data_IF_700494054255
#
_entry.id   IF_700494054255
#
_cell.length_a   1.000
_cell.length_b   1.000
_cell.length_c   1.000
_cell.angle_alpha   90.00
_cell.angle_beta   90.00
_cell.angle_gamma   90.00
#
_symmetry.space_group_name_H-M   'P 1'
#
loop_
_entity.id
_entity.type
_entity.pdbx_description
1 polymer ?
#
# COMPACT_ATOMS: atom_id res chain seq x y z
N UNK A 1 -1.66 6.45 -8.48
CA UNK A 1 -2.72 5.74 -8.06
C UNK A 1 -3.18 6.20 -6.24
N UNK A 2 -3.94 6.04 -5.97
CA UNK A 2 -3.94 6.48 -4.36
C UNK A 2 -5.34 5.76 -3.80
N UNK A 3 -5.79 5.94 -2.43
CA UNK A 3 -6.75 5.79 -2.15
C UNK A 3 -7.07 6.24 -0.53
N UNK A 4 -8.00 7.25 -0.75
CA UNK A 4 -8.65 8.21 0.64
C UNK A 4 -9.46 7.24 1.58
N UNK A 5 -9.13 8.06 2.69
CA UNK A 5 -10.14 7.49 3.87
C UNK A 5 -11.29 8.61 4.54
N UNK A 6 -11.45 9.28 3.25
CA UNK A 6 -12.44 10.64 3.10
C UNK A 6 -13.31 10.51 2.00
N UNK A 7 -14.42 10.71 2.08
CA UNK A 7 -15.07 10.96 0.80
C UNK A 7 -14.24 11.82 -0.52
N UNK A 8 -14.61 11.52 -1.59
CA UNK A 8 -13.86 11.57 -2.86
C UNK A 8 -14.06 13.80 -3.09
N UNK A 9 -15.02 14.28 -2.33
CA UNK A 9 -15.43 16.12 -2.22
C UNK A 9 -14.09 16.31 -1.22
N UNK A 10 -13.39 15.43 -0.29
CA UNK A 10 -12.57 15.74 0.86
C UNK A 10 -11.51 15.26 0.48
N UNK A 11 -10.28 16.68 1.06
CA UNK A 11 -8.56 15.94 1.32
C UNK A 11 -8.46 15.82 2.78
N UNK A 12 -7.96 15.09 3.10
CA UNK A 12 -7.09 14.65 4.23
C UNK A 12 -5.57 13.99 4.19
N UNK A 13 -4.50 14.25 5.02
CA UNK A 13 -3.79 15.80 5.66
C UNK A 13 -4.69 17.14 4.56
N UNK A 14 -5.08 17.77 5.12
CA UNK A 14 -5.06 19.49 4.10
C UNK A 14 -4.09 19.88 3.47
N UNK A 15 -2.83 19.44 4.08
CA UNK A 15 -1.31 19.63 3.24
C UNK A 15 -1.66 19.01 2.35
N UNK A 16 -1.73 17.77 1.98
CA UNK A 16 -1.75 16.81 0.81
C UNK A 16 -2.63 17.08 -0.13
N UNK A 17 -3.66 18.48 -0.15
CA UNK A 17 -4.89 18.44 -1.08
C UNK A 17 -4.27 18.93 -2.77
N UNK A 18 -2.96 19.34 -2.82
CA UNK A 18 -2.46 19.27 -3.95
C UNK A 18 -1.87 18.12 -4.43
N UNK A 19 -1.33 17.40 -3.99
CA UNK A 19 -0.80 15.98 -4.56
C UNK A 19 -1.87 15.12 -4.88
N UNK A 20 -3.45 15.73 -3.55
CA UNK A 20 -4.52 14.40 -4.20
C UNK A 20 -5.45 14.89 -5.34
N UNK A 21 -5.13 15.94 -5.78
CA UNK A 21 -5.35 16.59 -6.88
C UNK A 21 -4.73 16.54 -8.10
N UNK A 22 -3.27 16.23 -8.04
CA UNK A 22 -2.48 16.26 -8.90
C UNK A 22 -2.75 14.42 -9.44
N UNK A 23 -3.02 13.91 -8.37
CA UNK A 23 -2.85 12.38 -8.40
C UNK A 23 -4.32 11.47 -8.92
N UNK A 24 -5.45 12.53 -8.89
CA UNK A 24 -6.82 12.73 -10.06
C UNK A 24 -6.66 12.99 -10.94
N UNK A 25 -5.88 14.13 -11.52
CA UNK A 25 -6.13 14.12 -12.53
C UNK A 25 -5.23 13.60 -13.68
N UNK A 26 -4.11 13.21 -13.18
CA UNK A 26 -2.99 11.98 -13.89
C UNK A 26 -3.07 11.03 -13.58
N UNK A 27 -4.18 10.21 -12.94
CA UNK A 27 -3.52 8.61 -12.22
C UNK A 27 -5.41 8.43 -11.95
N UNK A 28 -5.64 7.63 -10.89
CA UNK A 28 -6.76 7.20 -10.26
C UNK A 28 -6.58 7.60 -8.49
N UNK A 29 -7.43 8.15 -8.58
CA UNK A 29 -8.27 8.70 -6.90
C UNK A 29 -9.32 7.42 -6.90
N UNK A 30 -9.71 6.88 -5.84
CA UNK A 30 -10.66 5.62 -4.94
C UNK A 30 -11.14 6.31 -3.69
N UNK A 31 -11.76 5.97 -3.60
CA UNK A 31 -12.76 6.35 -2.58
C UNK A 31 -14.06 5.39 -2.81
N UNK A 32 -14.10 4.70 -1.18
CA UNK A 32 -15.08 3.87 -1.09
C UNK A 32 -16.23 4.46 0.09
N UNK A 33 -16.03 5.83 0.55
CA UNK A 33 -17.00 6.20 1.27
C UNK A 33 -17.70 7.66 0.52
N UNK A 34 -19.15 7.48 1.22
CA UNK A 34 -20.04 9.09 0.77
C UNK A 34 -19.22 10.17 0.50
N UNK A 35 -19.00 11.11 -1.03
CA UNK A 35 -18.29 11.76 -1.33
C UNK A 35 -17.58 13.15 -0.27
N UNK A 36 -18.79 13.35 0.41
CA UNK A 36 -18.67 14.50 2.11
C UNK A 36 -17.95 13.66 2.88
N UNK A 37 -17.60 12.42 3.36
CA UNK A 37 -17.80 11.93 4.68
C UNK A 37 -16.26 11.98 5.00
N UNK A 38 -16.04 12.39 6.21
CA UNK A 38 -15.06 13.32 7.16
C UNK A 38 -14.26 12.19 7.44
N UNK A 39 -12.46 12.75 7.47
CA UNK A 39 -11.91 11.88 8.09
C UNK A 39 -12.21 11.00 9.48
N UNK A 40 -12.24 9.51 9.70
CA UNK A 40 -12.15 9.08 11.16
C UNK A 40 -11.85 8.17 10.91
N UNK A 41 -11.12 7.77 11.95
CA UNK A 41 -9.78 6.70 12.58
C UNK A 41 -10.45 5.20 11.95
N UNK A 42 -11.41 4.64 11.80
CA UNK A 42 -12.07 3.57 11.36
C UNK A 42 -12.23 3.66 9.44
N UNK A 43 -11.91 4.56 8.94
CA UNK A 43 -12.07 4.31 7.41
C UNK A 43 -10.86 4.57 7.24
N UNK A 44 -9.59 5.05 7.93
CA UNK A 44 -7.95 4.64 7.57
C UNK A 44 -7.96 3.18 7.67
N UNK A 45 -8.34 2.27 8.67
CA UNK A 45 -8.44 1.08 8.53
C UNK A 45 -9.18 0.10 7.62
N UNK A 46 -10.29 0.73 7.03
CA UNK A 46 -11.11 0.56 5.83
C UNK A 46 -10.18 0.58 4.30
N UNK A 47 -10.13 1.81 4.30
CA UNK A 47 -8.93 2.19 3.06
C UNK A 47 -7.90 1.48 3.54
N UNK A 48 -7.18 0.75 3.99
CA UNK A 48 -5.72 -0.01 4.40
C UNK A 48 -6.39 -1.37 3.93
N UNK A 49 -7.50 -2.02 4.15
CA UNK A 49 -7.98 -3.17 3.69
C UNK A 49 -7.97 -3.08 1.77
N UNK A 50 -9.01 -1.93 1.37
CA UNK A 50 -8.57 -1.94 0.11
C UNK A 50 -7.33 -1.68 -0.58
N UNK A 51 -6.79 -1.02 -0.28
CA UNK A 51 -4.99 -1.15 -0.67
C UNK A 51 -4.15 -2.66 -0.88
N UNK A 52 -4.83 -3.61 0.44
CA UNK A 52 -4.28 -4.77 0.49
C UNK A 52 -4.83 -5.29 -0.89
N UNK A 53 -6.08 -5.50 -0.63
CA UNK A 53 -6.81 -6.23 -2.25
C UNK A 53 -6.73 -6.10 -3.53
N UNK A 54 -6.56 -4.02 -3.72
CA UNK A 54 -6.24 -4.02 -4.79
C UNK A 54 -4.61 -4.19 -5.67
N UNK A 55 -3.38 -4.48 -4.28
CA UNK A 55 -2.40 -4.50 -4.40
C UNK A 55 -2.13 -5.94 -5.02
N UNK A 56 -1.14 -6.04 -5.85
CA UNK A 56 -0.01 -6.99 -6.19
C UNK A 56 0.81 -7.89 -5.15
N UNK A 57 1.79 -6.94 -4.40
CA UNK A 57 2.40 -6.61 -3.16
C UNK A 57 2.27 -5.88 -2.30
N UNK A 58 2.42 -5.89 -1.29
CA UNK A 58 2.79 -5.10 -0.11
C UNK A 58 4.45 -4.24 0.51
N UNK A 59 4.38 -3.83 0.46
CA UNK A 59 6.10 -3.04 0.55
C UNK A 59 5.94 -2.41 2.36
N UNK A 60 6.91 -2.51 2.94
CA UNK A 60 6.76 -1.50 4.87
C UNK A 60 7.78 -1.16 4.44
N UNK A 61 8.14 0.20 4.44
CA UNK A 61 9.36 -0.03 4.56
C UNK A 61 9.59 0.78 5.91
N UNK A 62 8.94 1.38 6.97
CA UNK A 62 9.21 2.00 8.18
C UNK A 62 7.63 1.77 8.83
N UNK A 63 7.39 1.35 10.21
CA UNK A 63 6.60 1.51 10.76
C UNK A 63 6.91 1.07 12.59
N UNK A 64 6.36 1.55 13.13
CA UNK A 64 6.07 1.12 14.23
C UNK A 64 5.18 0.37 15.28
N UNK A 65 5.18 -0.16 16.43
CA UNK A 65 4.33 -1.63 17.10
C UNK A 65 2.97 -1.11 17.19
N UNK A 66 2.26 0.14 16.82
CA UNK A 66 1.24 0.63 16.79
C UNK A 66 0.60 1.58 15.82
N UNK A 67 1.40 1.15 14.32
CA UNK A 67 0.96 1.61 13.45
C UNK A 67 0.19 1.37 12.97
N UNK A 68 -0.61 1.82 11.68
CA UNK A 68 -1.64 1.76 10.83
C UNK A 68 -1.32 0.09 9.87
N UNK A 69 0.08 0.72 9.44
CA UNK A 69 0.78 -0.41 8.48
C UNK A 69 0.80 -1.86 9.13
N UNK A 70 0.47 -1.98 10.42
CA UNK A 70 0.31 -3.64 10.61
C UNK A 70 -1.23 -3.89 10.39
N UNK A 71 -2.11 -2.97 10.06
CA UNK A 71 -3.40 -3.42 9.75
C UNK A 71 -3.42 -4.00 8.58
N UNK A 72 -2.57 -3.21 7.13
CA UNK A 72 -2.38 -3.31 5.94
C UNK A 72 -1.46 -4.70 5.71
N UNK A 73 -0.18 -5.10 6.40
CA UNK A 73 0.29 -5.88 6.68
C UNK A 73 -0.65 -7.50 6.56
N UNK A 74 -1.70 -7.87 7.67
CA UNK A 74 -2.66 -8.34 8.52
C UNK A 74 -3.19 -9.05 6.86
N UNK A 75 -3.34 -7.49 6.44
CA UNK A 75 -4.69 -8.04 5.34
C UNK A 75 -3.92 -8.63 3.98
N UNK A 76 -2.73 -7.74 3.56
CA UNK A 76 -1.75 -8.77 2.58
C UNK A 76 -1.39 -10.14 2.73
N UNK A 77 -1.12 -10.50 3.93
CA UNK A 77 -0.86 -11.97 4.65
C UNK A 77 -2.07 -12.63 4.11
N UNK A 78 -3.41 -12.04 4.83
CA UNK A 78 -4.60 -12.81 4.97
C UNK A 78 -5.07 -13.27 3.46
N UNK A 79 -4.98 -12.03 2.51
CA UNK A 79 -5.54 -12.28 1.14
C UNK A 79 -4.15 -13.00 0.45
N UNK A 80 -2.76 -13.57 1.01
CA UNK A 80 -2.26 -14.54 -0.20
C UNK A 80 -1.34 -13.43 -0.43
N UNK A 81 -1.55 -11.97 -0.31
CA UNK A 81 -0.41 -11.03 -1.35
C UNK A 81 0.91 -10.98 -0.58
N UNK A 82 2.04 -11.18 -1.30
CA UNK A 82 3.51 -11.08 -1.35
C UNK A 82 3.27 -9.68 0.10
N UNK A 83 3.91 -9.70 0.99
CA UNK A 83 4.31 -9.33 2.14
C UNK A 83 5.87 -8.99 1.82
N UNK A 84 6.62 -7.25 1.88
CA UNK A 84 7.61 -7.11 2.22
C UNK A 84 8.32 -6.58 3.36
N UNK A 85 8.75 -6.84 3.74
CA UNK A 85 9.55 -6.08 5.40
C UNK A 85 10.91 -5.65 5.13
N UNK A 86 11.05 -4.58 5.81
CA UNK A 86 12.63 -4.03 5.94
C UNK A 86 13.36 -4.46 7.22
N UNK A 87 14.30 -4.59 7.38
CA UNK A 87 14.61 -4.78 8.48
C UNK A 87 14.56 -3.42 9.57
N UNK A 88 14.34 -2.30 9.20
CA UNK A 88 13.71 -1.26 10.46
C UNK A 88 12.33 -1.45 10.47
N UNK A 89 11.82 -2.87 9.73
CA UNK A 89 9.93 -2.59 10.40
C UNK A 89 10.58 -4.14 11.49
N UNK A 90 11.02 -5.04 10.15
CA UNK A 90 11.45 -6.84 11.25
C UNK A 90 11.21 -6.54 12.52
N UNK A 91 12.97 -5.92 12.89
CA UNK A 91 13.58 -5.94 13.70
C UNK A 91 12.94 -4.84 15.31
N UNK A 92 12.16 -3.82 14.60
CA UNK A 92 11.83 -3.18 15.80
C UNK A 92 10.69 -3.22 16.17
N UNK A 93 10.02 -4.36 15.52
CA UNK A 93 8.34 -5.21 15.97
C UNK A 93 7.98 -6.28 15.99
N UNK A 94 7.14 -6.50 17.05
CA UNK A 94 6.80 -7.87 17.40
C UNK A 94 5.98 -8.67 16.49
N UNK A 95 4.70 -7.86 15.76
CA UNK A 95 3.94 -8.08 15.05
C UNK A 95 4.42 -7.94 13.68
N UNK A 96 5.81 -7.61 13.05
CA UNK A 96 6.74 -7.47 11.80
C UNK A 96 7.05 -9.47 12.17
N UNK A 97 7.76 -9.67 13.18
CA UNK A 97 8.34 -10.91 13.38
C UNK A 97 7.92 -12.19 13.27
N UNK A 98 6.13 -12.00 14.09
CA UNK A 98 4.95 -12.93 14.12
C UNK A 98 4.87 -13.44 12.18
N UNK A 99 4.75 -12.09 11.64
CA UNK A 99 4.08 -12.48 10.15
C UNK A 99 5.46 -13.16 8.88
N UNK A 100 6.34 -12.55 9.75
CA UNK A 100 7.65 -13.31 8.76
C UNK A 100 7.49 -14.65 8.32
N UNK A 101 7.05 -15.39 9.77
CA UNK A 101 7.22 -17.44 9.62
C UNK A 101 5.74 -17.46 8.54
N UNK A 102 4.79 -16.67 8.13
CA UNK A 102 4.01 -16.62 7.22
C UNK A 102 4.60 -16.92 5.46
N UNK A 103 3.93 -17.77 4.94
CA UNK A 103 3.81 -18.06 3.78
C UNK A 103 3.89 -16.41 2.74
N UNK A 104 4.63 -16.54 1.69
CA UNK A 104 4.69 -15.07 1.07
C UNK A 104 4.82 -14.02 1.62
N UNK A 105 5.63 -13.84 2.95
CA UNK A 105 5.99 -12.69 3.53
C UNK A 105 7.71 -13.09 3.59
N UNK A 106 8.13 -11.77 3.09
CA UNK A 106 10.03 -11.49 2.72
C UNK A 106 10.45 -10.50 3.99
N UNK A 107 12.01 -10.19 3.96
CA UNK A 107 12.75 -9.62 4.68
C UNK A 107 13.41 -9.03 3.84
N UNK A 108 13.94 -7.56 4.05
CA UNK A 108 14.62 -7.41 2.48
C UNK A 108 15.93 -6.23 3.77
N UNK A 109 17.04 -6.68 3.61
CA UNK A 109 18.07 -5.72 4.30
C UNK A 109 18.38 -4.65 3.97
N UNK A 110 18.27 -4.71 2.56
CA UNK A 110 18.94 -3.43 1.69
C UNK A 110 18.15 -3.19 0.45
N UNK A 111 17.95 -1.57 -0.32
CA UNK A 111 16.97 -1.49 -1.38
C UNK A 111 17.58 -2.64 -2.51
N UNK A 112 18.59 -3.19 -2.56
CA UNK A 112 19.19 -4.11 -3.59
C UNK A 112 18.63 -5.34 -3.27
N UNK A 113 18.45 -5.94 -2.14
CA UNK A 113 17.50 -6.99 -2.06
C UNK A 113 16.10 -6.75 -2.41
N UNK A 114 15.62 -5.93 -1.27
CA UNK A 114 14.22 -5.65 -2.19
C UNK A 114 13.75 -5.34 -3.33
N UNK A 115 15.07 -4.69 -4.45
CA UNK A 115 14.60 -4.86 -5.61
C UNK A 115 14.42 -6.18 -6.68
N UNK A 116 15.46 -7.29 -5.94
CA UNK A 116 15.74 -8.45 -6.26
C UNK A 116 14.44 -9.69 -5.80
N UNK A 117 13.90 -9.09 -4.77
CA UNK A 117 12.49 -9.84 -4.04
C UNK A 117 11.19 -9.06 -5.25
N UNK A 118 11.15 -7.90 -5.49
CA UNK A 118 10.10 -7.37 -6.29
C UNK A 118 10.13 -8.11 -7.69
N UNK A 119 10.93 -8.61 -7.98
CA UNK A 119 11.61 -8.91 -9.36
C UNK A 119 11.23 -10.58 -9.37
N UNK A 120 11.25 -10.79 -8.41
CA UNK A 120 10.70 -12.57 -8.53
C UNK A 120 9.38 -12.77 -7.94
N UNK A 121 9.03 -11.76 -7.26
CA UNK A 121 7.30 -11.77 -6.89
C UNK A 121 6.49 -11.36 -8.05
N UNK A 122 7.15 -10.50 -9.09
CA UNK A 122 6.22 -9.53 -10.03
C UNK A 122 6.63 -10.46 -11.00
N UNK A 123 6.23 -11.46 -11.45
CA UNK A 123 6.66 -11.62 -12.97
C UNK A 123 6.45 -10.80 -14.20
N UNK A 124 7.20 -10.55 -14.84
CA UNK A 124 7.01 -9.02 -15.60
C UNK A 124 5.69 -8.23 -15.80
N UNK A 125 5.26 -7.75 -15.20
CA UNK A 125 3.97 -6.54 -16.18
C UNK A 125 4.51 -6.31 -17.07
N UNK A 126 4.77 -6.37 -18.37
CA UNK A 126 5.29 -5.84 -19.59
C UNK A 126 4.09 -5.39 -20.13
N UNK A 127 4.19 -3.64 -19.50
CA UNK A 127 2.89 -2.96 -20.18
C UNK A 127 2.79 -3.00 -21.73
N UNK A 128 2.06 -3.53 -22.30
CA UNK A 128 1.87 -3.63 -23.99
C UNK A 128 1.05 -2.10 -23.96
N UNK A 129 2.47 -1.58 -24.35
CA UNK A 129 1.96 0.37 -25.18
C UNK A 129 0.10 0.02 -25.37
N UNK A 130 -0.22 1.47 -24.89
CA UNK A 130 -1.31 1.42 -25.58
C UNK A 130 -1.49 1.69 -27.07
N UNK A 131 -2.31 1.37 -27.98
CA UNK A 131 -2.59 1.85 -29.26
C UNK A 131 -2.30 3.09 -29.52
N UNK A 132 -2.81 4.21 -28.60
CA UNK A 132 -2.69 5.39 -28.65
C UNK A 132 -1.66 5.96 -28.54
N UNK A 133 -0.38 5.73 -27.74
CA UNK A 133 0.78 6.30 -27.74
C UNK A 133 1.55 6.52 -29.28
N UNK A 134 0.79 5.95 -29.83
CA UNK A 134 2.00 5.92 -31.33
C UNK A 134 1.08 7.06 -32.22
N UNK A 135 1.04 8.01 -32.12
CA UNK A 135 0.19 9.65 -32.47
C UNK A 135 1.13 10.86 -32.18
#
# INVERSE_FOLDING_TARGET
MAFIATGINKSYPAANRATQHAIGERGLLLSQFWPEAPPQKTNFLLRNNSIAQYASAAIIVEAGEHSGARNLARHAVDLGRPLILTDLVADANDWAQQLLSASGVYRAASLAELAEIVQQITPGTRREPDPGDAK
#
